data_IF_244970663173
#
_entry.id   IF_244970663173
#
_cell.length_a   1.000
_cell.length_b   1.000
_cell.length_c   1.000
_cell.angle_alpha   90.00
_cell.angle_beta   90.00
_cell.angle_gamma   90.00
#
_symmetry.space_group_name_H-M   'P 1'
#
loop_
_entity.id
_entity.type
_entity.pdbx_description
1 polymer ?
#
# COMPACT_ATOMS: atom_id res chain seq x y z
N UNK A 1 5.19 -7.80 -5.48
CA UNK A 1 4.50 -7.65 -4.45
C UNK A 1 4.01 -8.56 -3.77
N UNK A 2 3.38 -10.13 -4.36
CA UNK A 2 2.92 -10.85 -4.08
C UNK A 2 2.67 -10.93 -2.42
N UNK A 3 4.15 -10.89 -1.92
CA UNK A 3 4.18 -11.26 -0.37
C UNK A 3 3.87 -9.93 0.17
N UNK A 4 3.56 -8.71 0.03
CA UNK A 4 2.62 -7.63 0.62
C UNK A 4 1.05 -8.20 0.86
N UNK A 5 0.90 -8.71 -0.83
CA UNK A 5 -0.83 -9.26 -0.82
C UNK A 5 -1.14 -10.29 -0.13
N UNK A 6 -0.40 -11.39 -0.19
CA UNK A 6 -0.80 -12.52 0.65
C UNK A 6 -0.63 -11.93 2.63
N UNK A 7 0.39 -10.78 2.55
CA UNK A 7 0.29 -9.74 4.35
C UNK A 7 -1.14 -9.63 4.59
N UNK A 8 -1.38 -8.60 3.55
CA UNK A 8 -2.77 -8.28 3.79
C UNK A 8 -3.46 -9.26 3.90
N UNK A 9 -3.84 -10.31 3.41
CA UNK A 9 -4.85 -11.26 3.49
C UNK A 9 -4.91 -11.91 4.77
N UNK A 10 -3.59 -12.79 5.16
CA UNK A 10 -3.77 -13.04 6.09
C UNK A 10 -3.70 -12.60 7.55
N UNK A 11 -3.51 -11.55 7.51
CA UNK A 11 -3.55 -10.59 8.80
C UNK A 11 -4.09 -9.39 9.00
N UNK A 12 -4.48 -8.87 7.97
CA UNK A 12 -5.50 -7.21 7.90
C UNK A 12 -7.09 -7.69 7.56
N UNK A 13 -7.22 -8.56 6.41
CA UNK A 13 -8.09 -8.98 5.47
C UNK A 13 -8.76 -9.94 5.30
N UNK A 14 -8.87 -11.05 6.03
CA UNK A 14 -9.00 -12.34 6.24
C UNK A 14 -10.37 -12.68 5.03
N UNK A 15 -11.63 -11.71 4.70
CA UNK A 15 -12.47 -11.47 3.91
C UNK A 15 -12.00 -11.36 2.49
N UNK A 16 -10.66 -10.68 2.28
CA UNK A 16 -10.26 -10.37 1.14
C UNK A 16 -9.44 -12.04 0.31
N UNK A 17 -9.84 -11.93 -1.13
CA UNK A 17 -8.57 -12.74 -1.43
C UNK A 17 -7.55 -12.33 -2.20
N UNK A 18 -6.48 -13.31 -2.11
CA UNK A 18 -4.84 -12.55 -2.58
C UNK A 18 -5.16 -11.83 -4.34
N UNK A 19 -5.75 -12.29 -4.74
CA UNK A 19 -6.03 -11.83 -6.06
C UNK A 19 -6.75 -10.02 -6.01
N UNK A 20 -7.42 -10.16 -5.45
CA UNK A 20 -8.78 -8.71 -5.43
C UNK A 20 -7.06 -8.16 -4.51
N UNK A 21 -6.61 -8.24 -3.48
CA UNK A 21 -5.38 -7.68 -3.01
C UNK A 21 -4.28 -7.46 -3.84
N UNK A 22 -3.71 -8.14 -4.85
CA UNK A 22 -2.52 -7.96 -5.54
C UNK A 22 -3.21 -6.80 -6.74
N UNK A 23 -4.38 -7.11 -7.09
CA UNK A 23 -5.19 -6.01 -8.13
C UNK A 23 -4.82 -4.34 -7.28
N UNK A 24 -5.37 -4.28 -6.13
CA UNK A 24 -4.76 -3.28 -5.29
C UNK A 24 -3.47 -2.82 -5.11
N UNK A 25 -2.66 -3.73 -5.12
CA UNK A 25 -1.09 -3.18 -5.00
C UNK A 25 -0.15 -2.93 -5.92
N UNK A 26 -1.06 -3.80 -6.97
CA UNK A 26 -0.58 -3.63 -8.63
C UNK A 26 -0.98 -1.60 -8.79
N UNK A 27 -1.77 -0.78 -8.19
CA UNK A 27 -2.07 0.35 -8.65
C UNK A 27 -0.89 1.38 -8.35
N UNK A 28 -0.33 0.61 -7.39
CA UNK A 28 0.95 1.47 -6.65
C UNK A 28 2.15 1.04 -7.53
N UNK A 29 2.88 2.30 -8.11
CA UNK A 29 4.23 2.25 -8.80
C UNK A 29 5.43 1.55 -7.89
N UNK A 30 6.53 0.44 -8.26
CA UNK A 30 7.52 0.26 -7.54
C UNK A 30 8.64 1.16 -7.53
N UNK A 31 8.37 2.61 -8.72
CA UNK A 31 9.10 3.12 -8.88
C UNK A 31 9.66 4.04 -7.20
N UNK A 32 11.02 3.90 -6.96
CA UNK A 32 11.46 4.35 -5.60
C UNK A 32 11.00 5.96 -5.21
N UNK A 33 10.42 6.80 -6.47
CA UNK A 33 10.07 8.22 -6.28
C UNK A 33 8.67 8.09 -5.86
N UNK A 34 7.51 7.36 -5.77
CA UNK A 34 6.27 7.63 -5.82
C UNK A 34 5.80 6.99 -4.17
N UNK A 35 7.17 6.17 -3.55
CA UNK A 35 6.57 5.42 -2.16
C UNK A 35 6.47 6.26 -0.92
N UNK A 36 6.29 6.47 0.04
CA UNK A 36 6.06 6.64 1.29
C UNK A 36 7.50 6.42 1.89
N UNK A 37 8.46 7.68 2.49
CA UNK A 37 8.24 8.99 2.56
C UNK A 37 7.97 9.66 1.62
N UNK A 38 6.63 9.97 0.86
CA UNK A 38 6.52 11.03 -0.10
C UNK A 38 7.47 12.04 -0.25
N UNK A 39 7.60 12.00 -1.92
CA UNK A 39 8.54 13.21 -1.90
C UNK A 39 10.08 13.81 -1.52
N UNK A 40 10.51 12.17 -1.61
CA UNK A 40 12.02 11.73 -0.80
C UNK A 40 12.92 11.63 -1.89
N UNK A 41 12.59 11.24 -3.20
CA UNK A 41 13.47 11.33 -3.79
C UNK A 41 13.92 9.52 -3.73
N UNK A 42 15.10 9.84 -3.90
CA UNK A 42 15.97 8.11 -3.59
C UNK A 42 16.50 8.49 -2.04
N UNK A 43 16.15 9.09 -1.17
CA UNK A 43 16.08 8.99 0.31
C UNK A 43 15.26 8.49 0.97
N UNK A 44 15.46 7.70 2.48
CA UNK A 44 14.51 6.74 2.88
C UNK A 44 14.53 5.75 2.25
N UNK A 45 15.07 4.84 1.50
CA UNK A 45 14.57 3.34 1.40
C UNK A 45 15.11 2.11 2.19
N UNK A 46 14.92 1.74 3.01
CA UNK A 46 16.10 1.09 3.95
C UNK A 46 16.32 -0.52 3.74
N UNK A 47 15.24 -0.90 2.45
CA UNK A 47 15.32 -2.06 1.99
C UNK A 47 14.52 -1.95 0.74
N UNK A 48 15.04 -3.05 -0.10
CA UNK A 48 14.10 -2.39 -1.68
C UNK A 48 12.86 -2.79 -1.77
N UNK A 49 11.96 -1.77 -1.64
CA UNK A 49 10.55 -1.82 -1.54
C UNK A 49 9.91 -1.27 -0.35
N UNK A 50 10.53 -1.54 0.60
CA UNK A 50 10.22 -0.67 1.88
C UNK A 50 8.86 0.66 1.64
N UNK A 51 9.47 1.40 0.64
CA UNK A 51 8.56 2.49 0.38
C UNK A 51 7.18 2.43 0.11
N UNK A 52 7.04 1.10 -1.03
CA UNK A 52 5.59 1.24 -1.31
C UNK A 52 4.81 0.17 -0.45
N UNK A 53 5.69 -0.01 0.22
CA UNK A 53 5.12 -1.29 1.34
C UNK A 53 4.39 -0.25 2.19
N UNK A 54 5.23 0.76 2.93
CA UNK A 54 4.90 2.17 3.56
C UNK A 54 3.74 2.77 3.03
N UNK A 55 3.81 3.03 1.60
CA UNK A 55 2.88 4.12 0.96
C UNK A 55 1.63 3.10 1.14
N UNK A 56 1.16 1.66 0.80
CA UNK A 56 0.25 0.76 0.60
C UNK A 56 -0.57 0.94 2.15
N UNK A 57 -0.03 0.42 2.97
CA UNK A 57 0.06 0.41 4.45
C UNK A 57 -1.32 1.72 5.06
N UNK A 58 -0.16 2.73 4.87
CA UNK A 58 -0.83 4.22 4.93
C UNK A 58 -2.14 4.05 4.54
N UNK A 59 -2.42 4.24 3.26
CA UNK A 59 -3.36 4.47 2.45
C UNK A 59 -4.67 3.59 2.76
N UNK A 60 -4.39 2.24 2.81
CA UNK A 60 -5.35 1.31 2.88
C UNK A 60 -5.84 1.39 4.54
N UNK A 61 -5.29 1.61 5.42
CA UNK A 61 -5.79 1.77 6.61
C UNK A 61 -6.31 2.94 6.96
N UNK A 62 -5.42 4.40 6.70
CA UNK A 62 -6.17 5.47 7.15
C UNK A 62 -6.29 6.47 5.88
N UNK A 63 -5.10 6.77 5.07
CA UNK A 63 -5.74 7.56 3.66
C UNK A 63 -6.78 7.96 3.22
N UNK A 64 -6.72 6.28 2.26
CA UNK A 64 -8.05 6.36 1.37
C UNK A 64 -9.10 6.11 2.41
N UNK A 65 -9.04 5.16 3.08
CA UNK A 65 -9.92 4.61 4.25
C UNK A 65 -10.52 6.03 4.78
N UNK A 66 -10.08 7.15 4.76
CA UNK A 66 -10.42 8.42 5.51
C UNK A 66 -11.07 9.46 4.60
N UNK A 67 -10.43 9.55 2.93
CA UNK A 67 -11.28 9.85 2.09
C UNK A 67 -12.67 9.21 1.76
N UNK A 68 -12.40 7.65 1.49
CA UNK A 68 -13.62 7.00 1.40
C UNK A 68 -14.89 7.44 2.26
N UNK A 69 -14.65 7.82 3.49
CA UNK A 69 -15.82 8.65 4.76
C UNK A 69 -15.90 9.61 4.66
N UNK A 70 -15.08 10.52 3.86
CA UNK A 70 -15.75 11.86 3.63
C UNK A 70 -16.11 12.04 2.50
N UNK A 71 -16.10 11.34 1.46
CA UNK A 71 -17.35 11.53 0.06
C UNK A 71 -18.23 10.41 0.07
N UNK A 72 -18.39 9.81 1.55
CA UNK A 72 -19.46 9.01 1.51
C UNK A 72 -20.79 9.81 2.03
N UNK A 73 -20.64 11.12 2.57
CA UNK A 73 -21.49 12.10 3.47
C UNK A 73 -22.07 12.83 2.48
#
# INVERSE_FOLDING_TARGET
MDEIAGYLSDVLFSGATVDQLTSFVDTYDVAILEGNPFRTVIFNDWYPGFRSQAAILGDMIFTLAWRVFLNAR
#
